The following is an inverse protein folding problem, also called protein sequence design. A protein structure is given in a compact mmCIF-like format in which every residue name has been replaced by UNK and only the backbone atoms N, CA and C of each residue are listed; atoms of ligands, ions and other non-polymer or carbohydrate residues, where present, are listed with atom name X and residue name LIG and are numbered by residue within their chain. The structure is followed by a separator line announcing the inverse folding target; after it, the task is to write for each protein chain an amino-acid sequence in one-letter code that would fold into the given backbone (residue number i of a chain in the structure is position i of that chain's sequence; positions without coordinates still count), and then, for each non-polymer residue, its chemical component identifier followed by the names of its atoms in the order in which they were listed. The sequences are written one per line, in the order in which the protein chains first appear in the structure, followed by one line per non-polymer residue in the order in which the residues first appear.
data_IF_787804799681
#
_entry.id   IF_787804799681
#
_cell.length_a   1.000
_cell.length_b   1.000
_cell.length_c   1.000
_cell.angle_alpha   90.00
_cell.angle_beta   90.00
_cell.angle_gamma   90.00
#
_symmetry.space_group_name_H-M   'P 1'
#
loop_
_entity.id
_entity.type
_entity.pdbx_description
1 polymer ?
#
# COMPACT_ATOMS: atom_id res chain seq x y z
N UNK A 1 -4.25 5.44 11.22
CA UNK A 1 -3.52 4.24 12.14
C UNK A 1 -2.48 4.72 12.66
N UNK A 2 -2.29 4.68 14.20
CA UNK A 2 -0.97 4.30 14.90
C UNK A 2 -0.42 2.91 14.38
N UNK A 3 0.89 2.69 14.71
CA UNK A 3 1.54 0.97 14.82
C UNK A 3 0.64 0.26 15.72
N UNK A 4 0.35 1.07 17.24
CA UNK A 4 -0.67 -0.19 17.92
C UNK A 4 -1.81 0.03 17.41
N UNK A 5 -2.27 1.01 16.88
CA UNK A 5 -3.81 0.65 16.38
C UNK A 5 -4.02 -0.29 15.57
N UNK A 6 -2.79 -0.28 14.67
CA UNK A 6 -2.57 -1.10 13.84
C UNK A 6 -2.75 -2.70 14.31
N UNK A 7 -1.77 -3.20 15.34
CA UNK A 7 -1.27 -3.95 16.10
C UNK A 7 -2.81 -4.21 16.56
N UNK A 8 -3.19 -3.74 17.34
CA UNK A 8 -4.28 -4.20 17.81
C UNK A 8 -5.80 -4.47 17.21
N UNK A 9 -5.75 -3.81 15.59
CA UNK A 9 -7.27 -3.78 14.84
C UNK A 9 -6.51 -5.17 14.37
N UNK A 10 -5.75 -5.93 13.71
CA UNK A 10 -5.69 -7.23 12.97
C UNK A 10 -4.81 -8.28 14.15
N UNK A 11 -4.52 -7.60 15.55
CA UNK A 11 -4.13 -8.82 16.07
C UNK A 11 -2.64 -9.85 15.60
N UNK A 12 -2.29 -8.93 15.46
CA UNK A 12 -0.99 -9.72 14.69
C UNK A 12 0.64 -9.42 15.24
N UNK A 13 0.27 -9.00 16.24
CA UNK A 13 1.51 -8.82 17.12
C UNK A 13 1.92 -7.59 16.86
N UNK A 14 3.36 -7.39 16.99
CA UNK A 14 3.77 -6.21 17.00
C UNK A 14 3.98 -5.85 15.82
N UNK A 15 4.08 -4.78 15.09
CA UNK A 15 4.94 -4.09 13.77
C UNK A 15 6.14 -4.26 14.38
N UNK A 16 7.23 -4.82 13.68
CA UNK A 16 8.28 -5.15 13.17
C UNK A 16 9.26 -4.14 12.62
N UNK A 17 8.90 -3.28 11.23
CA UNK A 17 9.77 -3.26 10.49
C UNK A 17 8.79 -2.74 9.32
N UNK A 18 8.33 -1.42 9.20
CA UNK A 18 7.66 -0.69 8.08
C UNK A 18 8.46 0.06 6.79
N UNK A 19 7.73 -0.84 5.68
CA UNK A 19 8.53 -0.81 4.28
C UNK A 19 7.72 0.34 3.46
N UNK A 20 8.49 1.37 3.49
CA UNK A 20 7.90 2.68 2.69
C UNK A 20 8.47 2.59 1.17
N UNK A 21 7.77 3.43 0.18
CA UNK A 21 8.17 3.48 -1.35
C UNK A 21 9.55 4.18 -0.75
N UNK A 22 10.34 3.88 -2.68
CA UNK A 22 11.25 4.80 -2.42
C UNK A 22 11.83 6.20 -2.01
N UNK A 23 12.44 6.81 -1.36
CA UNK A 23 12.94 8.08 -1.13
C UNK A 23 12.94 9.31 -2.51
N UNK A 24 13.31 8.45 -3.42
CA UNK A 24 13.83 9.49 -4.84
C UNK A 24 12.32 9.34 -5.08
N UNK A 25 11.48 8.36 -5.29
CA UNK A 25 9.99 8.22 -6.04
C UNK A 25 9.26 9.06 -5.31
N UNK A 26 9.20 9.04 -3.76
CA UNK A 26 8.50 9.99 -3.26
C UNK A 26 9.01 11.72 -3.93
N UNK A 27 9.98 12.19 -3.80
CA UNK A 27 10.68 13.14 -3.86
C UNK A 27 10.28 13.66 -5.65
N UNK A 28 10.54 12.69 -6.34
CA UNK A 28 9.56 13.04 -7.59
C UNK A 28 8.65 13.53 -7.73
N UNK A 29 7.75 12.04 -7.22
CA UNK A 29 6.39 12.86 -7.21
C UNK A 29 5.90 13.82 -6.46
N UNK A 30 6.55 14.10 -5.31
CA UNK A 30 6.43 15.51 -4.60
C UNK A 30 6.59 16.78 -5.69
N UNK A 31 7.94 16.66 -6.30
CA UNK A 31 8.19 17.97 -7.46
C UNK A 31 7.18 17.88 -8.54
N UNK A 32 6.72 16.97 -8.84
CA UNK A 32 5.88 16.82 -10.09
C UNK A 32 4.72 17.32 -9.57
N UNK A 33 3.90 16.87 -8.40
CA UNK A 33 2.65 17.48 -7.89
C UNK A 33 2.70 18.98 -8.18
N UNK A 34 3.72 19.20 -7.24
CA UNK A 34 4.09 20.91 -6.85
C UNK A 34 4.03 21.49 -8.17
N UNK A 35 4.79 21.15 -9.40
CA UNK A 35 5.10 21.97 -10.26
C UNK A 35 3.39 21.50 -11.40
N UNK A 36 2.85 20.65 -11.43
CA UNK A 36 1.61 20.85 -11.71
C UNK A 36 0.30 22.14 -11.00
N UNK A 37 0.92 21.92 -9.52
CA UNK A 37 0.00 22.68 -8.49
C UNK A 37 0.10 24.06 -8.79
N UNK A 38 1.25 24.90 -9.01
CA UNK A 38 2.02 25.72 -9.58
C UNK A 38 1.58 26.21 -11.00
N UNK A 39 1.33 25.36 -12.20
CA UNK A 39 1.25 25.74 -13.53
C UNK A 39 -0.67 25.63 -13.30
N UNK A 40 -1.03 24.85 -12.72
CA UNK A 40 -3.23 25.49 -12.37
C UNK A 40 -3.00 26.49 -11.38
N UNK A 41 -2.28 26.71 -10.65
CA UNK A 41 -2.54 28.08 -9.83
C UNK A 41 -2.25 29.92 -10.81
N UNK A 42 -1.34 29.19 -11.63
CA UNK A 42 -1.13 30.30 -12.44
C UNK A 42 -2.58 30.43 -13.51
N UNK A 43 -2.63 29.23 -14.13
CA UNK A 43 -3.59 29.52 -14.99
C UNK A 43 -5.56 29.87 -14.33
N UNK A 44 -5.11 29.24 -12.94
CA UNK A 44 -6.52 30.07 -12.12
C UNK A 44 -6.27 31.57 -12.09
N UNK A 45 -4.97 32.59 -12.26
CA UNK A 45 -4.72 33.76 -11.96
C UNK A 45 -4.92 34.48 -13.50
N UNK A 46 -4.88 33.60 -14.21
CA UNK A 46 -4.88 34.46 -15.72
C UNK A 46 -6.65 33.67 -16.37
N UNK A 47 -7.52 33.57 -15.79
CA UNK A 47 -8.83 32.77 -16.63
C UNK A 47 -9.63 33.73 -15.74
N UNK A 48 -10.72 33.80 -16.91
CA UNK A 48 -11.84 34.50 -16.55
C UNK A 48 -12.68 34.34 -16.29
N UNK A 49 -13.39 32.98 -16.27
CA UNK A 49 -14.61 32.64 -16.61
C UNK A 49 -14.46 31.77 -14.91
N UNK A 50 -15.91 31.86 -14.17
CA UNK A 50 -15.34 31.42 -13.01
C UNK A 50 -15.77 29.97 -12.81
N UNK A 51 -15.84 29.01 -13.84
CA UNK A 51 -16.32 27.58 -14.34
C UNK A 51 -14.65 27.34 -14.40
N UNK A 52 -14.26 27.76 -15.06
CA UNK A 52 -12.54 27.27 -15.07
C UNK A 52 -11.50 27.75 -14.00
N UNK A 53 -12.09 28.47 -13.88
CA UNK A 53 -11.38 28.93 -11.92
C UNK A 53 -11.41 27.68 -10.90
N UNK A 54 -12.71 27.54 -10.71
CA UNK A 54 -13.29 26.44 -9.82
C UNK A 54 -12.58 24.97 -10.54
N UNK A 55 -12.55 24.73 -11.61
CA UNK A 55 -11.96 22.92 -12.35
C UNK A 55 -10.53 23.52 -11.79
N UNK A 56 -9.94 24.74 -11.93
CA UNK A 56 -8.39 24.72 -11.62
C UNK A 56 -8.11 24.49 -10.26
N UNK A 57 -9.13 25.22 -9.28
CA UNK A 57 -9.05 24.99 -7.85
C UNK A 57 -9.12 23.59 -7.38
N UNK A 58 -9.86 22.88 -8.28
CA UNK A 58 -10.18 21.35 -7.79
C UNK A 58 -9.08 20.75 -7.99
N UNK A 59 -8.47 20.98 -8.92
CA UNK A 59 -7.10 20.11 -9.73
C UNK A 59 -5.93 20.69 -8.46
N UNK A 60 -5.59 21.76 -8.03
CA UNK A 60 -4.97 22.48 -7.15
C UNK A 60 -5.18 21.58 -5.77
N UNK A 61 -6.50 21.42 -5.05
CA UNK A 61 -6.74 20.96 -4.23
C UNK A 61 -6.24 19.18 -4.37
N UNK A 62 -6.62 18.45 -5.17
CA UNK A 62 -6.02 17.24 -5.59
C UNK A 62 -4.32 17.53 -5.56
N UNK A 63 -3.71 18.34 -6.31
CA UNK A 63 -2.48 18.37 -6.24
C UNK A 63 -2.18 18.34 -4.27
N UNK A 64 -2.41 19.30 -3.92
CA UNK A 64 -1.66 19.39 -2.18
C UNK A 64 -2.45 18.05 -1.42
N UNK A 65 -3.39 17.40 -1.51
CA UNK A 65 -3.83 16.06 -1.58
C UNK A 65 -2.94 15.12 -1.58
N UNK A 66 -2.62 15.16 -2.88
CA UNK A 66 -1.78 13.87 -3.36
C UNK A 66 -0.36 14.40 -2.74
N UNK A 67 0.36 15.54 -2.74
CA UNK A 67 1.66 15.87 -2.04
C UNK A 67 1.48 15.48 -0.20
N UNK A 68 0.45 15.35 0.20
CA UNK A 68 0.32 15.37 1.81
C UNK A 68 0.44 13.16 2.14
N UNK A 69 -0.12 12.97 1.03
CA UNK A 69 -0.32 11.06 1.21
C UNK A 69 0.82 10.23 0.56
N UNK A 70 1.92 11.10 0.17
CA UNK A 70 3.06 10.33 -0.73
C UNK A 70 3.64 9.31 0.32
N UNK A 71 3.78 9.80 1.58
CA UNK A 71 4.62 8.59 2.78
C UNK A 71 3.15 7.98 3.09
N UNK A 72 2.77 7.19 2.10
CA UNK A 72 1.46 6.24 2.78
C UNK A 72 2.41 4.54 3.13
N UNK A 73 2.26 4.66 4.31
CA UNK A 73 2.47 2.55 4.59
C UNK A 73 2.53 1.83 3.40
N UNK A 74 3.41 1.28 2.84
CA UNK A 74 3.09 0.06 1.42
C UNK A 74 3.38 -0.96 2.14
N UNK A 75 3.99 -1.53 3.12
CA UNK A 75 4.00 -3.20 3.88
C UNK A 75 4.73 -2.96 4.92
N UNK A 76 3.93 -3.46 6.12
CA UNK A 76 4.46 -3.48 7.24
C UNK A 76 4.62 -4.99 8.14
N UNK A 77 5.49 -5.31 8.85
CA UNK A 77 6.44 -6.71 8.53
C UNK A 77 5.63 -6.74 9.95
N UNK A 78 4.91 -7.84 10.30
CA UNK A 78 5.11 -8.33 11.92
C UNK A 78 5.35 -10.01 12.20
N UNK A 79 5.09 -10.29 13.09
CA UNK A 79 5.51 -11.32 13.81
C UNK A 79 4.64 -12.16 12.92
N UNK A 80 3.40 -12.27 12.85
CA UNK A 80 2.75 -13.24 12.15
C UNK A 80 2.19 -13.10 11.04
N UNK A 81 2.72 -11.87 10.03
CA UNK A 81 2.60 -11.99 9.18
C UNK A 81 2.89 -10.83 8.36
N UNK A 82 2.16 -10.16 7.50
CA UNK A 82 2.05 -8.64 6.30
C UNK A 82 1.06 -8.13 6.36
N UNK A 83 0.91 -6.88 6.51
CA UNK A 83 0.15 -6.08 6.68
C UNK A 83 0.28 -5.17 5.14
N UNK A 84 -0.89 -4.95 4.15
CA UNK A 84 -0.43 -4.43 2.64
C UNK A 84 -2.03 -3.81 2.42
N UNK A 85 -1.38 -3.02 1.59
CA UNK A 85 -2.53 -2.39 0.98
C UNK A 85 -2.96 -2.87 -0.41
N UNK A 86 -4.59 -2.82 -0.05
CA UNK A 86 -5.05 -3.35 -1.37
C UNK A 86 -4.97 -2.77 -2.54
N UNK A 87 -4.74 -3.12 -3.67
CA UNK A 87 -5.01 -2.26 -4.80
C UNK A 87 -6.72 -2.04 -4.83
N UNK A 88 -7.01 -0.67 -5.64
CA UNK A 88 -8.38 -0.47 -5.58
C UNK A 88 -8.71 -1.03 -7.41
N UNK A 89 -9.60 -1.37 -7.75
CA UNK A 89 -9.96 -2.21 -8.68
C UNK A 89 -11.11 -1.27 -9.78
N UNK A 90 -11.93 -0.40 -9.06
CA UNK A 90 -12.87 0.23 -9.23
C UNK A 90 -12.43 1.64 -8.72
N UNK A 91 -13.21 2.89 -9.63
CA UNK A 91 -13.57 3.96 -9.07
C UNK A 91 -13.87 4.35 -7.58
N UNK A 92 -15.03 3.59 -7.35
CA UNK A 92 -15.91 3.42 -5.94
C UNK A 92 -14.95 3.17 -4.80
N UNK A 93 -13.94 1.90 -5.52
CA UNK A 93 -12.91 1.67 -4.66
C UNK A 93 -11.80 3.11 -4.30
N UNK A 94 -12.03 3.35 -5.11
CA UNK A 94 -10.62 4.78 -5.27
C UNK A 94 -10.95 5.68 -4.56
N UNK A 95 -12.22 6.30 -4.53
CA UNK A 95 -12.80 7.00 -3.44
C UNK A 95 -13.00 6.57 -2.16
N UNK A 96 -13.47 5.37 -1.79
CA UNK A 96 -13.56 5.01 -0.11
C UNK A 96 -12.26 5.21 0.22
N UNK A 97 -10.90 4.63 -0.70
CA UNK A 97 -9.82 4.60 -0.18
C UNK A 97 -9.02 6.08 0.43
N UNK A 98 -9.75 7.04 -0.37
CA UNK A 98 -9.45 8.59 -0.61
C UNK A 98 -10.17 8.56 0.93
N UNK A 99 -11.10 8.43 1.10
CA UNK A 99 -12.34 8.81 2.38
C UNK A 99 -11.76 8.04 3.34
N UNK A 100 -11.40 6.80 3.44
CA UNK A 100 -11.21 5.58 4.61
C UNK A 100 -10.01 5.10 4.39
N UNK A 101 -8.53 5.35 4.13
CA UNK A 101 -7.46 4.79 4.33
C UNK A 101 -6.85 3.33 4.58
N UNK A 102 -7.76 3.42 5.63
CA UNK A 102 -7.36 2.30 6.51
C UNK A 102 -8.18 0.95 6.64
N UNK A 103 -9.28 1.14 5.81
CA UNK A 103 -9.85 0.41 5.24
C UNK A 103 -9.58 -0.92 4.10
N UNK A 104 -8.90 -0.10 3.47
CA UNK A 104 -7.79 -1.03 2.58
C UNK A 104 -6.38 -2.16 2.82
N UNK A 105 -6.21 -1.58 4.48
CA UNK A 105 -5.08 -2.46 4.47
C UNK A 105 -5.73 -3.81 5.10
N UNK A 106 -4.67 -4.98 4.51
CA UNK A 106 -5.50 -6.15 4.79
C UNK A 106 -3.88 -6.92 5.51
N UNK A 107 -4.49 -7.80 6.34
CA UNK A 107 -3.68 -9.00 7.29
C UNK A 107 -3.47 -9.90 6.71
N UNK A 108 -2.23 -10.50 5.99
CA UNK A 108 -1.84 -11.95 5.78
C UNK A 108 -1.16 -12.48 6.53
N UNK A 109 -1.34 -13.62 7.23
CA UNK A 109 -0.59 -14.53 7.56
C UNK A 109 0.88 -14.81 6.39
N UNK A 110 1.97 -15.32 7.35
CA UNK A 110 3.07 -16.00 6.70
C UNK A 110 2.49 -17.57 5.77
N UNK A 111 1.89 -18.19 6.24
CA UNK A 111 1.66 -19.97 6.07
C UNK A 111 0.39 -19.46 5.03
N UNK A 112 -0.20 -17.98 5.02
CA UNK A 112 -1.38 -18.18 3.71
C UNK A 112 -0.87 -17.84 2.57
N UNK A 113 0.45 -17.14 2.57
CA UNK A 113 0.79 -16.81 1.60
C UNK A 113 1.83 -17.90 0.26
N UNK A 114 1.05 -18.38 -0.72
CA UNK A 114 1.47 -19.05 -1.56
C UNK A 114 2.40 -18.98 -2.46
N UNK A 115 2.09 -17.18 -3.18
CA UNK A 115 3.28 -16.99 -3.54
C UNK A 115 2.92 -15.55 -3.93
N UNK A 116 4.20 -14.84 -4.49
CA UNK A 116 4.15 -13.33 -4.21
C UNK A 116 3.98 -13.52 -6.34
N UNK A 117 3.78 -12.70 -6.92
CA UNK A 117 4.01 -12.66 -8.50
C UNK A 117 4.89 -11.88 -8.65
N UNK A 118 6.03 -12.07 -9.76
CA UNK A 118 7.30 -11.31 -10.21
C UNK A 118 7.03 -9.89 -10.36
N UNK A 119 6.33 -9.24 -10.60
CA UNK A 119 6.20 -7.98 -11.06
C UNK A 119 5.75 -7.17 -9.60
N UNK A 120 5.51 -7.97 -8.52
CA UNK A 120 4.82 -7.47 -6.99
C UNK A 120 3.86 -6.53 -7.19
N UNK A 121 2.64 -7.00 -7.76
CA UNK A 121 1.25 -6.60 -8.14
C UNK A 121 0.24 -7.60 -7.37
N UNK A 122 0.87 -8.48 -6.63
CA UNK A 122 -0.20 -9.72 -6.59
C UNK A 122 0.15 -10.74 -5.52
N UNK A 123 -0.08 -11.21 -4.18
CA UNK A 123 -0.32 -12.51 -3.92
C UNK A 123 -0.92 -13.27 -3.93
N UNK A 124 -0.63 -14.19 -4.04
CA UNK A 124 -1.27 -15.75 -4.06
C UNK A 124 -1.22 -16.40 -2.69
N UNK A 125 -2.87 -16.37 -2.34
CA UNK A 125 -3.46 -16.80 -1.14
C UNK A 125 -3.88 -18.50 -1.65
N UNK A 126 -3.33 -18.94 -0.42
CA UNK A 126 -3.82 -20.79 -0.46
C UNK A 126 -4.71 -20.38 0.43
N UNK A 127 -6.11 -20.96 -0.37
CA UNK A 127 -7.46 -20.73 0.36
C UNK A 127 -7.45 -22.19 0.87
N UNK A 128 -7.76 -22.19 2.31
CA UNK A 128 -7.54 -23.32 3.89
C UNK A 128 -9.04 -24.66 3.36
N UNK A 129 -9.97 -23.90 2.88
CA UNK A 129 -11.43 -24.60 2.66
C UNK A 129 -12.23 -24.93 1.31
N UNK A 130 -11.71 -24.43 0.05
CA UNK A 130 -11.88 -24.98 -0.86
C UNK A 130 -11.16 -25.19 -2.32
N UNK A 131 -9.97 -25.14 -1.96
CA UNK A 131 -8.70 -25.75 -2.95
C UNK A 131 -8.35 -24.94 -4.03
N UNK A 132 -8.95 -23.89 -3.75
CA UNK A 132 -8.74 -21.89 -5.25
C UNK A 132 -8.05 -21.85 -4.69
N UNK A 133 -7.07 -20.99 -5.25
CA UNK A 133 -5.96 -19.87 -4.74
C UNK A 133 -6.83 -18.55 -5.12
N UNK A 134 -6.64 -17.79 -3.82
CA UNK A 134 -7.33 -16.46 -3.92
C UNK A 134 -6.11 -16.04 -4.23
N UNK A 135 -6.48 -14.53 -5.48
CA UNK A 135 -5.46 -13.45 -5.59
C UNK A 135 -5.81 -11.99 -5.12
N UNK A 136 -4.63 -11.72 -4.21
CA UNK A 136 -4.70 -10.26 -3.78
C UNK A 136 -3.93 -9.04 -4.83
N UNK A 137 -5.13 -8.16 -5.15
CA UNK A 137 -4.00 -7.16 -6.05
C UNK A 137 -3.40 -6.45 -4.61
N UNK A 138 -1.86 -5.53 -4.97
CA UNK A 138 -1.38 -4.86 -4.11
C UNK A 138 -0.54 -4.43 -4.31
N UNK A 139 -0.10 -2.95 -4.24
CA UNK A 139 1.42 -2.19 -4.71
C UNK A 139 2.53 -2.21 -4.11
N UNK A 140 2.92 -3.64 -3.98
CA UNK A 140 4.10 -3.90 -3.58
C UNK A 140 5.73 -3.75 -4.61
N UNK A 141 5.10 -3.43 -5.78
CA UNK A 141 5.97 -2.72 -7.05
C UNK A 141 6.75 -1.81 -7.00
N UNK A 142 6.54 -0.87 -6.00
CA UNK A 142 7.24 0.44 -5.52
C UNK A 142 8.46 0.12 -4.83
N UNK A 143 8.41 -1.01 -4.01
CA UNK A 143 9.38 -1.54 -3.12
C UNK A 143 10.48 -1.24 -3.78
N UNK A 144 11.83 -1.04 -3.23
CA UNK A 144 13.15 -1.04 -3.54
C UNK A 144 13.81 -2.69 -3.77
N UNK A 145 14.51 -3.04 -4.45
CA UNK A 145 14.72 -4.20 -4.60
C UNK A 145 15.03 -5.28 -3.05
N UNK A 146 15.87 -4.44 -2.25
CA UNK A 146 16.20 -5.06 -1.26
C UNK A 146 15.39 -5.07 -0.09
N UNK A 147 14.04 -4.27 -0.10
CA UNK A 147 13.01 -4.76 0.64
C UNK A 147 12.39 -5.65 0.04
N UNK A 148 12.12 -5.74 -0.53
CA UNK A 148 11.27 -7.14 -2.12
C UNK A 148 12.08 -8.52 -1.28
N UNK A 149 13.73 -8.37 -1.17
CA UNK A 149 14.44 -9.84 -0.44
C UNK A 149 14.11 -10.14 1.01
N UNK A 150 14.32 -8.62 1.56
CA UNK A 150 14.17 -8.67 2.94
C UNK A 150 12.72 -9.35 3.51
N UNK A 151 11.47 -9.30 2.46
CA UNK A 151 9.83 -9.82 2.62
C UNK A 151 10.27 -11.20 2.47
N UNK A 152 10.63 -11.37 1.25
CA UNK A 152 10.70 -12.65 0.71
C UNK A 152 11.61 -13.65 1.65
N UNK A 153 12.80 -13.09 1.82
CA UNK A 153 13.66 -14.08 2.70
C UNK A 153 12.73 -14.07 4.48
N UNK A 154 12.29 -13.62 4.52
CA UNK A 154 11.41 -13.63 5.91
C UNK A 154 9.86 -14.25 5.97
N UNK A 155 9.35 -14.75 4.08
CA UNK A 155 8.35 -15.08 4.56
C UNK A 155 8.52 -17.00 4.56
N UNK A 156 9.88 -17.09 3.69
CA UNK A 156 10.31 -18.25 3.81
C UNK A 156 10.95 -19.11 5.23
N UNK A 157 11.59 -18.00 5.78
CA UNK A 157 12.06 -18.44 7.33
C UNK A 157 10.56 -18.94 7.84
N UNK A 158 9.73 -18.23 8.16
CA UNK A 158 8.47 -18.31 9.04
C UNK A 158 7.98 -19.79 8.53
N UNK A 159 7.65 -19.38 7.07
CA UNK A 159 7.27 -20.81 6.77
C UNK A 159 8.22 -22.28 6.96
N UNK A 160 9.13 -21.89 7.20
CA UNK A 160 10.21 -23.21 7.40
C UNK A 160 9.51 -23.62 8.89
N UNK A 161 9.79 -22.79 9.72
CA UNK A 161 9.18 -22.99 11.06
C UNK A 161 7.96 -23.73 11.61
N UNK A 162 6.63 -22.91 10.73
CA UNK A 162 5.27 -23.81 10.69
C UNK A 162 5.91 -25.61 10.61
N UNK A 163 6.37 -25.58 9.51
CA UNK A 163 6.34 -26.91 8.63
C UNK A 163 7.05 -27.75 9.56
N UNK A 164 8.33 -27.86 10.72
CA UNK A 164 9.02 -28.39 11.43
C UNK A 164 8.25 -28.11 12.73
N UNK A 165 7.19 -27.20 12.83
CA UNK A 165 6.58 -27.84 14.41
C UNK A 165 4.99 -28.97 14.09
N UNK A 166 5.03 -28.61 12.66
CA UNK A 166 3.20 -29.50 12.70
C UNK A 166 4.46 -31.19 11.99
N UNK A 167 5.53 -31.38 12.43
CA UNK A 167 6.37 -32.66 12.25
C UNK A 167 6.83 -32.76 13.45
N UNK A 168 6.19 -32.50 14.82
CA UNK A 168 6.57 -32.60 16.12
C UNK A 168 5.61 -33.22 16.64
N UNK A 169 4.17 -33.20 16.81
CA UNK A 169 3.06 -33.42 17.34
C UNK A 169 2.15 -35.18 16.03
#
# INVERSE_FOLDING_TARGET
MTREEISQHFGCGMVEQTYENSKWFSVFMQLLFTGVGIYFFWLMLAETTLAAKLDNIAVLIFCLWRIDRQRDIICDVTAKGLIVRRQFMSLEEFLDEQLHPDRNLVFIRYEDIFEISDNWREIQLGAAEEGGLAVLPVHLQFLPRRYKQEIMDRIKKEQEKDDKDDKKE
#
